data_IF_293077787006
#
_entry.id   IF_293077787006
#
_cell.length_a   1.000
_cell.length_b   1.000
_cell.length_c   1.000
_cell.angle_alpha   90.00
_cell.angle_beta   90.00
_cell.angle_gamma   90.00
#
_symmetry.space_group_name_H-M   'P 1'
#
loop_
_entity.id
_entity.type
_entity.pdbx_description
1 polymer ?
#
# COMPACT_ATOMS: atom_id res chain seq x y z
N UNK A 1 -15.20 3.67 -9.93
CA UNK A 1 -14.62 3.40 -7.87
C UNK A 1 -15.16 2.54 -7.64
N UNK A 2 -15.85 1.50 -7.77
CA UNK A 2 -16.46 0.00 -7.46
C UNK A 2 -14.81 -0.57 -7.31
N UNK A 3 -14.05 -1.03 -8.30
CA UNK A 3 -12.96 -2.09 -7.93
C UNK A 3 -12.04 -1.97 -6.66
N UNK A 4 -11.90 -0.25 -6.31
CA UNK A 4 -11.16 -0.36 -5.26
C UNK A 4 -11.69 -0.04 -3.85
N UNK A 5 -13.17 -0.01 -3.48
CA UNK A 5 -14.25 -0.04 -2.86
C UNK A 5 -14.33 -2.11 -2.01
N UNK A 6 -14.52 -2.90 -3.44
CA UNK A 6 -14.42 -3.84 -3.06
C UNK A 6 -12.72 -4.84 -2.39
N UNK A 7 -11.55 -4.24 -2.89
CA UNK A 7 -10.58 -4.51 -2.72
C UNK A 7 -10.08 -4.09 -1.32
N UNK A 8 -10.59 -2.87 -0.88
CA UNK A 8 -10.39 -2.15 0.36
C UNK A 8 -10.73 -3.06 1.36
N UNK A 9 -12.33 -3.57 1.15
CA UNK A 9 -13.22 -4.14 2.19
C UNK A 9 -12.52 -5.49 2.24
N UNK A 10 -11.62 -5.95 1.36
CA UNK A 10 -10.64 -7.30 2.35
C UNK A 10 -9.87 -6.93 3.17
N UNK A 11 -9.41 -6.10 3.01
CA UNK A 11 -8.42 -5.56 4.42
C UNK A 11 -9.46 -5.20 5.46
N UNK A 12 -10.83 -5.12 5.63
CA UNK A 12 -11.22 -4.44 6.26
C UNK A 12 -11.30 -2.80 5.84
N UNK A 13 -11.02 -2.20 5.37
CA UNK A 13 -10.68 -0.93 5.26
C UNK A 13 -12.50 -0.46 4.60
N UNK A 14 -13.02 0.20 5.03
CA UNK A 14 -14.35 0.70 4.92
C UNK A 14 -14.58 2.03 4.64
N UNK A 15 -14.74 2.50 3.21
CA UNK A 15 -14.74 3.70 2.85
C UNK A 15 -16.21 4.46 3.63
N UNK A 16 -16.01 5.71 4.24
CA UNK A 16 -17.00 6.70 4.73
C UNK A 16 -16.74 8.37 3.99
N UNK A 17 -17.66 8.47 2.97
CA UNK A 17 -17.78 9.77 2.51
C UNK A 17 -18.40 10.38 3.86
N UNK A 18 -16.46 11.38 3.87
CA UNK A 18 -16.72 12.45 4.69
C UNK A 18 -16.99 13.79 3.36
N UNK A 19 -17.90 14.73 4.04
CA UNK A 19 -17.95 15.93 3.51
C UNK A 19 -17.06 16.99 3.01
N UNK A 20 -16.53 17.78 2.15
CA UNK A 20 -15.57 18.04 1.55
C UNK A 20 -14.96 18.97 2.32
N UNK A 21 -13.36 18.24 3.00
CA UNK A 21 -13.00 19.46 3.96
C UNK A 21 -12.70 20.77 3.31
N UNK A 22 -12.58 21.63 3.77
CA UNK A 22 -12.54 23.49 3.44
C UNK A 22 -11.06 23.06 3.14
N UNK A 23 -11.04 23.63 1.60
CA UNK A 23 -9.35 24.03 1.21
C UNK A 23 -8.14 24.30 2.11
N UNK A 24 -8.66 25.40 2.88
CA UNK A 24 -7.63 25.28 3.79
C UNK A 24 -7.28 24.17 5.30
N UNK A 25 -8.35 23.30 5.30
CA UNK A 25 -7.89 22.70 6.14
C UNK A 25 -7.47 21.31 5.55
N UNK A 26 -7.44 21.30 4.60
CA UNK A 26 -6.77 20.29 3.24
C UNK A 26 -5.16 21.00 3.77
N UNK A 27 -5.10 22.13 3.32
CA UNK A 27 -3.35 22.48 3.09
C UNK A 27 -2.97 22.72 4.35
N UNK A 28 -3.72 22.98 4.94
CA UNK A 28 -2.93 23.03 6.46
C UNK A 28 -2.92 21.46 7.18
N UNK A 29 -3.07 20.41 6.55
CA UNK A 29 -2.99 19.55 7.09
C UNK A 29 -1.73 18.74 6.41
N UNK A 30 -1.88 18.83 4.87
CA UNK A 30 -0.18 18.60 4.38
C UNK A 30 0.78 19.56 4.44
N UNK A 31 0.39 20.71 5.02
CA UNK A 31 1.61 21.50 5.42
C UNK A 31 2.38 20.73 6.80
N UNK A 32 1.27 20.48 7.94
CA UNK A 32 2.00 19.66 9.00
C UNK A 32 2.19 18.03 8.71
N UNK A 33 1.95 17.93 7.90
CA UNK A 33 2.04 16.15 7.05
C UNK A 33 3.62 16.31 6.62
N UNK A 34 4.18 17.18 5.82
CA UNK A 34 4.92 17.40 4.99
C UNK A 34 6.52 17.74 5.75
N UNK A 35 5.82 18.90 7.00
CA UNK A 35 6.79 18.86 7.95
C UNK A 35 7.80 17.98 8.46
N UNK A 36 6.83 17.02 9.03
CA UNK A 36 7.39 15.63 9.37
C UNK A 36 8.03 14.93 8.64
N UNK A 37 7.93 14.86 7.16
CA UNK A 37 8.77 14.31 6.61
C UNK A 37 9.71 14.83 5.90
N UNK A 38 9.67 16.71 6.29
CA UNK A 38 10.99 17.02 6.10
C UNK A 38 12.15 16.76 7.19
N UNK A 39 12.20 15.91 8.46
CA UNK A 39 12.86 16.07 9.52
C UNK A 39 13.12 14.26 9.45
N UNK A 40 12.49 13.56 8.24
CA UNK A 40 12.51 12.35 7.88
C UNK A 40 13.53 11.76 7.08
N UNK A 41 14.51 11.71 6.95
CA UNK A 41 15.54 11.26 6.11
C UNK A 41 14.68 9.98 5.46
N UNK A 42 14.70 10.50 4.37
CA UNK A 42 13.07 9.47 3.59
C UNK A 42 13.30 8.05 4.15
N UNK A 43 12.70 7.41 4.10
CA UNK A 43 13.30 6.10 4.51
C UNK A 43 13.50 5.51 3.11
N UNK A 44 14.86 4.71 2.96
CA UNK A 44 14.60 3.90 1.54
C UNK A 44 14.15 2.98 1.55
N UNK A 45 12.68 2.55 1.37
CA UNK A 45 12.35 1.31 1.25
C UNK A 45 12.77 0.15 0.25
N UNK A 46 13.66 -0.90 0.62
CA UNK A 46 14.15 -1.79 -0.24
C UNK A 46 13.31 -2.98 -0.25
N UNK A 47 13.08 -3.08 -0.93
CA UNK A 47 11.80 -4.80 -0.94
C UNK A 47 13.23 -5.41 -1.62
N UNK A 48 12.94 -6.88 -0.81
CA UNK A 48 14.02 -7.63 -1.24
C UNK A 48 12.71 -9.08 -1.93
N UNK A 49 12.81 -9.41 -3.04
CA UNK A 49 12.06 -10.19 -3.73
C UNK A 49 13.16 -11.55 -3.38
N UNK A 50 12.97 -12.12 -2.99
CA UNK A 50 13.36 -13.54 -2.88
C UNK A 50 12.31 -14.39 -3.73
N UNK A 51 13.23 -14.66 -4.96
CA UNK A 51 12.93 -15.16 -6.52
C UNK A 51 12.66 -16.58 -5.87
N UNK A 52 12.04 -17.04 -5.31
CA UNK A 52 11.19 -19.05 -5.31
C UNK A 52 10.11 -18.81 -5.99
N UNK A 53 10.61 -19.39 -6.99
CA UNK A 53 10.03 -20.18 -7.91
C UNK A 53 9.80 -21.92 -7.33
N UNK A 54 9.03 -22.47 -6.72
CA UNK A 54 9.16 -23.75 -6.47
C UNK A 54 8.42 -24.38 -8.26
N UNK A 55 9.37 -25.18 -8.89
CA UNK A 55 8.92 -26.19 -9.92
C UNK A 55 9.11 -27.27 -9.45
N UNK A 56 8.47 -28.05 -8.52
CA UNK A 56 8.30 -29.39 -8.35
C UNK A 56 8.35 -30.14 -9.69
N UNK A 57 9.23 -30.50 -10.64
CA UNK A 57 9.03 -31.73 -11.66
C UNK A 57 9.22 -32.55 -11.00
N UNK A 58 8.23 -33.86 -10.66
CA UNK A 58 8.29 -35.13 -10.03
C UNK A 58 8.66 -35.73 -11.76
N UNK A 59 10.28 -36.23 -12.14
CA UNK A 59 10.33 -37.39 -13.03
C UNK A 59 9.74 -39.04 -12.70
N UNK A 60 9.38 -39.54 -13.32
CA UNK A 60 8.93 -40.97 -13.11
C UNK A 60 9.73 -41.56 -13.31
N UNK A 61 10.54 -42.07 -12.27
CA UNK A 61 11.54 -42.96 -12.59
C UNK A 61 11.30 -44.20 -13.47
N UNK A 62 12.31 -44.28 -14.27
CA UNK A 62 11.96 -45.89 -15.46
C UNK A 62 13.67 -47.04 -15.17
N UNK A 63 13.60 -47.97 -15.12
CA UNK A 63 14.73 -48.58 -14.61
C UNK A 63 16.32 -49.06 -15.45
#
# INVERSE_FOLDING_TARGET
MVKWAVELSEYGIEFHPRPAIKAQVLADFVVELAYDEASISTPTWSVYVDGSSTRREVEPELP
#
